data_IF_502546868311
#
_entry.id   IF_502546868311
#
_cell.length_a   1.000
_cell.length_b   1.000
_cell.length_c   1.000
_cell.angle_alpha   90.00
_cell.angle_beta   90.00
_cell.angle_gamma   90.00
#
_symmetry.space_group_name_H-M   'P 1'
#
loop_
_entity.id
_entity.type
_entity.pdbx_description
1 polymer ?
#
# COMPACT_ATOMS: atom_id res chain seq x y z
N UNK A 1 -27.49 -2.50 -38.76
CA UNK A 1 -27.79 -1.79 -39.80
C UNK A 1 -26.62 -1.94 -40.32
N UNK A 2 -26.37 -2.21 -41.66
CA UNK A 2 -25.11 -2.35 -42.65
C UNK A 2 -24.62 -1.25 -43.66
N UNK A 3 -23.37 -0.83 -43.12
CA UNK A 3 -22.79 0.29 -44.05
C UNK A 3 -21.12 -0.94 -44.28
N UNK A 4 -20.62 -1.51 -44.97
CA UNK A 4 -19.94 -1.08 -45.96
C UNK A 4 -18.55 -0.13 -46.43
N UNK A 5 -17.78 -1.29 -46.90
CA UNK A 5 -16.45 -1.42 -47.06
C UNK A 5 -16.30 -0.04 -48.09
N UNK A 6 -14.83 0.50 -47.95
CA UNK A 6 -13.49 0.90 -49.03
C UNK A 6 -12.74 1.21 -48.40
N UNK A 7 -11.62 1.53 -48.09
CA UNK A 7 -10.34 1.57 -48.64
C UNK A 7 -9.10 1.42 -48.68
N UNK A 8 -8.28 0.53 -48.99
CA UNK A 8 -6.67 0.41 -48.67
C UNK A 8 -5.93 1.44 -49.06
N UNK A 9 -5.29 1.85 -47.81
CA UNK A 9 -3.86 2.24 -48.16
C UNK A 9 -2.55 1.39 -47.95
N UNK A 10 -1.66 1.05 -48.67
CA UNK A 10 -0.77 -0.04 -47.92
C UNK A 10 0.59 0.90 -48.49
N UNK A 11 1.29 0.71 -47.31
CA UNK A 11 2.59 0.75 -47.00
C UNK A 11 3.53 2.01 -46.68
N UNK A 12 4.31 2.53 -46.07
CA UNK A 12 5.23 1.17 -45.14
C UNK A 12 5.74 2.02 -43.99
N UNK A 13 4.76 1.01 -42.57
CA UNK A 13 5.76 0.91 -41.60
C UNK A 13 6.33 -0.28 -41.54
N UNK A 14 7.84 -1.03 -41.59
CA UNK A 14 8.20 -2.31 -41.90
C UNK A 14 7.15 -3.25 -40.64
N UNK A 15 6.57 -4.22 -41.14
CA UNK A 15 6.23 -5.25 -40.45
C UNK A 15 7.43 -6.27 -40.02
N UNK A 16 7.72 -6.27 -38.87
CA UNK A 16 8.80 -6.68 -38.38
C UNK A 16 8.32 -8.10 -38.36
N UNK A 17 8.57 -9.20 -39.09
CA UNK A 17 7.78 -10.58 -39.22
C UNK A 17 8.36 -10.95 -37.94
N UNK A 18 6.80 -11.49 -36.93
CA UNK A 18 7.61 -12.00 -36.03
C UNK A 18 8.24 -13.50 -36.07
N UNK A 19 9.31 -14.37 -35.14
CA UNK A 19 10.07 -15.09 -35.59
C UNK A 19 9.68 -16.46 -34.89
N UNK A 20 9.91 -17.37 -34.71
CA UNK A 20 9.52 -18.59 -34.29
C UNK A 20 10.11 -18.18 -32.95
N UNK A 21 11.54 -17.78 -33.14
CA UNK A 21 12.05 -17.81 -31.68
C UNK A 21 11.26 -16.72 -30.88
N UNK A 22 10.63 -15.69 -31.19
CA UNK A 22 9.35 -14.98 -30.22
C UNK A 22 8.36 -15.46 -30.00
N UNK A 23 7.98 -16.26 -30.69
CA UNK A 23 6.60 -17.52 -29.90
C UNK A 23 7.37 -18.26 -29.50
N UNK A 24 8.57 -19.00 -29.50
CA UNK A 24 8.71 -19.92 -28.48
C UNK A 24 9.18 -19.14 -26.79
N UNK A 25 9.72 -17.93 -27.21
CA UNK A 25 10.09 -16.85 -26.14
C UNK A 25 8.68 -15.90 -24.95
N UNK A 26 7.57 -16.29 -25.70
CA UNK A 26 6.52 -15.73 -25.42
C UNK A 26 5.82 -16.40 -24.42
N UNK A 27 5.91 -17.77 -25.32
CA UNK A 27 5.22 -19.13 -24.35
C UNK A 27 5.88 -19.40 -23.05
N UNK A 28 7.18 -19.32 -23.47
CA UNK A 28 8.32 -19.24 -22.16
C UNK A 28 8.18 -18.46 -20.99
N UNK A 29 7.53 -17.16 -21.34
CA UNK A 29 7.36 -16.13 -20.60
C UNK A 29 5.98 -16.25 -19.67
N UNK A 30 4.96 -16.77 -20.19
CA UNK A 30 3.84 -16.74 -19.83
C UNK A 30 4.06 -18.32 -18.88
N UNK A 31 4.58 -19.20 -19.49
CA UNK A 31 5.03 -20.44 -18.10
C UNK A 31 5.92 -19.86 -16.84
N UNK A 32 6.86 -19.15 -17.18
CA UNK A 32 7.51 -19.01 -16.36
C UNK A 32 6.77 -18.16 -14.74
N UNK A 33 5.45 -17.25 -15.49
CA UNK A 33 5.14 -16.23 -14.76
C UNK A 33 4.12 -17.02 -14.03
N UNK A 34 3.37 -17.87 -14.64
CA UNK A 34 2.18 -18.89 -13.78
C UNK A 34 3.10 -19.96 -12.67
N UNK A 35 4.20 -19.89 -12.75
CA UNK A 35 5.36 -21.03 -12.03
C UNK A 35 5.79 -20.11 -10.57
N UNK A 36 6.24 -18.83 -11.43
CA UNK A 36 6.81 -17.82 -10.06
C UNK A 36 5.42 -17.72 -9.34
N UNK A 37 4.22 -17.27 -9.65
CA UNK A 37 3.22 -16.78 -8.93
C UNK A 37 2.64 -18.22 -8.01
N UNK A 38 2.56 -19.28 -8.57
CA UNK A 38 2.66 -20.62 -8.11
C UNK A 38 3.35 -20.73 -6.78
N UNK A 39 4.84 -20.63 -6.83
CA UNK A 39 5.89 -20.52 -6.25
C UNK A 39 5.59 -19.57 -4.77
N UNK A 40 4.68 -18.12 -5.32
CA UNK A 40 4.82 -17.12 -3.99
C UNK A 40 3.72 -17.31 -3.71
N UNK A 41 3.24 -18.49 -3.41
CA UNK A 41 1.73 -18.66 -2.89
C UNK A 41 2.02 -19.03 -1.23
N UNK A 42 1.11 -18.10 -0.11
CA UNK A 42 1.79 -17.83 1.28
C UNK A 42 2.61 -17.17 1.72
N UNK A 43 3.17 -16.65 0.94
CA UNK A 43 4.46 -15.22 0.52
C UNK A 43 4.07 -13.86 0.87
N UNK A 44 4.76 -13.28 0.90
CA UNK A 44 5.18 -11.36 0.43
C UNK A 44 4.10 -11.17 -0.48
N UNK A 45 4.38 -12.40 -1.84
CA UNK A 45 4.53 -12.27 -3.04
C UNK A 45 3.07 -12.87 -3.40
N UNK A 46 2.26 -13.23 -2.41
CA UNK A 46 0.71 -13.48 -2.95
C UNK A 46 0.04 -13.24 -3.78
N UNK A 47 0.00 -11.66 -3.41
CA UNK A 47 -0.61 -10.47 -4.42
C UNK A 47 -0.12 -10.63 -5.56
N UNK A 48 1.07 -10.67 -5.73
CA UNK A 48 1.51 -10.89 -7.79
C UNK A 48 0.76 -12.36 -7.68
N UNK A 49 1.11 -13.55 -7.00
CA UNK A 49 0.18 -14.13 -8.03
C UNK A 49 -1.22 -14.25 -7.87
N UNK A 50 -1.71 -13.61 -7.08
CA UNK A 50 -3.37 -13.04 -7.60
C UNK A 50 -3.15 -12.51 -8.79
N UNK A 51 -2.11 -11.51 -8.88
CA UNK A 51 -2.70 -10.73 -9.93
C UNK A 51 -2.39 -11.35 -10.92
N UNK A 52 -1.83 -12.74 -11.50
CA UNK A 52 -1.65 -13.34 -12.11
C UNK A 52 -2.53 -14.43 -12.90
N UNK A 53 -4.05 -14.22 -11.71
CA UNK A 53 -5.04 -14.89 -12.50
C UNK A 53 -6.23 -13.86 -12.71
N UNK A 54 -5.77 -13.05 -12.64
CA UNK A 54 -6.36 -11.64 -12.66
C UNK A 54 -6.87 -11.69 -14.75
N UNK A 55 -7.88 -11.12 -14.75
CA UNK A 55 -8.61 -11.15 -16.28
C UNK A 55 -7.31 -10.35 -17.22
N UNK A 56 -7.30 -9.27 -17.06
CA UNK A 56 -6.04 -8.45 -18.17
C UNK A 56 -4.75 -9.71 -18.15
N UNK A 57 -4.30 -10.44 -17.13
CA UNK A 57 -3.46 -11.33 -17.30
C UNK A 57 -3.41 -12.36 -18.08
N UNK A 58 -4.55 -12.75 -17.66
CA UNK A 58 -5.14 -14.02 -18.27
C UNK A 58 -5.17 -13.84 -19.68
N UNK A 59 -5.56 -12.60 -20.07
CA UNK A 59 -6.26 -12.11 -21.76
C UNK A 59 -4.30 -12.42 -22.39
N UNK A 60 -3.86 -11.36 -21.36
CA UNK A 60 -2.19 -10.97 -21.98
C UNK A 60 -1.61 -12.70 -22.28
N UNK A 61 -1.63 -13.44 -21.30
CA UNK A 61 -1.52 -14.79 -21.64
C UNK A 61 -1.94 -15.53 -22.60
N UNK A 62 -3.19 -15.50 -23.25
CA UNK A 62 -3.87 -15.88 -24.56
C UNK A 62 -3.06 -15.02 -25.73
N UNK A 63 -2.86 -13.93 -25.73
CA UNK A 63 -2.32 -13.45 -26.31
C UNK A 63 -0.56 -13.62 -27.10
N UNK A 64 -0.03 -13.69 -26.05
CA UNK A 64 1.29 -14.13 -26.08
C UNK A 64 1.37 -15.69 -26.22
N UNK A 65 0.73 -16.47 -25.95
CA UNK A 65 0.64 -17.74 -26.55
C UNK A 65 0.02 -18.16 -28.15
N UNK A 66 -1.07 -16.91 -28.88
CA UNK A 66 -1.58 -16.88 -30.37
C UNK A 66 -2.85 -17.97 -29.87
N UNK A 67 -3.55 -17.40 -28.84
CA UNK A 67 -4.71 -18.15 -29.08
C UNK A 67 -6.18 -17.00 -29.24
N UNK A 68 -5.73 -15.43 -29.22
CA UNK A 68 -6.65 -14.79 -29.65
C UNK A 68 -6.07 -13.63 -30.22
N UNK A 69 -6.45 -13.06 -30.98
CA UNK A 69 -5.85 -12.09 -31.93
C UNK A 69 -5.28 -10.82 -31.11
N UNK A 70 -3.74 -10.16 -31.68
CA UNK A 70 -3.79 -8.86 -31.00
C UNK A 70 -2.52 -7.82 -32.17
N UNK A 71 -2.51 -6.64 -32.28
CA UNK A 71 -2.11 -6.04 -32.88
C UNK A 71 -0.35 -5.99 -31.94
N UNK A 72 0.85 -5.16 -32.51
CA UNK A 72 2.26 -5.63 -32.21
C UNK A 72 2.34 -4.75 -31.03
N UNK A 73 1.53 -3.46 -30.47
CA UNK A 73 1.24 -2.74 -29.43
C UNK A 73 0.78 -3.52 -28.23
N UNK A 74 -0.24 -4.04 -28.47
CA UNK A 74 -0.87 -4.72 -27.62
C UNK A 74 0.15 -6.23 -27.00
N UNK A 75 1.01 -6.87 -28.40
CA UNK A 75 1.88 -7.85 -27.57
C UNK A 75 2.48 -7.45 -26.90
N UNK A 76 3.51 -6.19 -27.43
CA UNK A 76 4.54 -5.23 -26.60
C UNK A 76 4.27 -5.29 -24.88
N UNK A 77 2.38 -4.34 -24.95
CA UNK A 77 2.20 -4.21 -23.48
C UNK A 77 2.44 -5.78 -22.90
N UNK A 78 1.08 -7.20 -23.42
CA UNK A 78 1.15 -8.27 -22.73
C UNK A 78 2.72 -8.48 -22.31
N UNK A 79 3.91 -8.44 -22.89
CA UNK A 79 5.16 -9.01 -22.77
C UNK A 79 5.74 -8.28 -21.25
N UNK A 80 5.21 -7.08 -21.43
CA UNK A 80 5.82 -6.09 -20.79
C UNK A 80 5.15 -6.51 -19.05
N UNK A 81 3.56 -6.68 -18.89
CA UNK A 81 2.66 -6.49 -17.95
C UNK A 81 3.27 -8.24 -17.53
N UNK A 82 3.33 -9.40 -18.34
CA UNK A 82 3.53 -10.72 -17.98
C UNK A 82 5.33 -10.56 -17.05
N UNK A 83 6.35 -9.71 -18.13
CA UNK A 83 7.04 -9.98 -17.21
C UNK A 83 7.48 -9.28 -15.84
N UNK A 84 6.46 -8.52 -15.80
CA UNK A 84 6.22 -7.70 -14.38
C UNK A 84 5.46 -8.45 -13.22
N UNK A 85 4.45 -8.90 -13.81
CA UNK A 85 3.89 -10.20 -12.82
C UNK A 85 4.87 -11.35 -12.26
N UNK A 86 5.30 -11.63 -13.42
CA UNK A 86 6.32 -12.94 -13.07
C UNK A 86 7.00 -12.33 -12.03
N UNK A 87 8.48 -11.20 -12.33
CA UNK A 87 9.36 -10.32 -11.50
C UNK A 87 8.98 -9.83 -10.15
N UNK A 88 7.55 -9.65 -9.89
CA UNK A 88 7.08 -9.32 -8.39
C UNK A 88 6.13 -10.98 -7.89
N UNK A 89 5.95 -11.29 -8.85
CA UNK A 89 5.85 -13.25 -8.07
C UNK A 89 7.07 -13.99 -7.52
N UNK A 90 8.11 -13.71 -8.24
CA UNK A 90 9.26 -14.42 -8.20
C UNK A 90 10.06 -14.42 -7.05
N UNK A 91 9.99 -12.62 -6.50
CA UNK A 91 10.65 -11.92 -5.65
C UNK A 91 10.20 -12.63 -4.10
N UNK A 92 8.32 -13.22 -4.01
CA UNK A 92 7.75 -12.96 -2.87
C UNK A 92 8.64 -14.25 -1.88
N UNK A 93 8.80 -15.42 -2.49
CA UNK A 93 9.45 -16.30 -1.66
C UNK A 93 10.91 -15.99 -0.84
N UNK A 94 11.57 -15.61 -1.59
CA UNK A 94 12.75 -14.98 -1.10
C UNK A 94 12.57 -13.45 -0.03
N UNK A 95 11.60 -13.12 -0.28
CA UNK A 95 10.92 -11.51 0.31
C UNK A 95 11.07 -11.80 1.80
N UNK A 96 11.90 -10.84 3.00
CA UNK A 96 11.30 -10.81 4.02
C UNK A 96 10.16 -11.05 4.64
N UNK A 97 9.85 -11.87 5.72
CA UNK A 97 8.68 -11.92 6.28
C UNK A 97 8.47 -10.77 7.37
N UNK A 98 7.93 -10.06 7.67
CA UNK A 98 8.15 -8.85 9.15
C UNK A 98 8.27 -9.95 10.48
N UNK A 99 9.13 -9.09 11.08
CA UNK A 99 8.40 -10.05 12.89
C UNK A 99 7.55 -9.77 13.13
N UNK A 100 7.06 -10.50 14.22
CA UNK A 100 6.21 -10.08 15.06
C UNK A 100 7.03 -9.03 15.98
N UNK A 101 6.15 -7.86 16.29
CA UNK A 101 5.80 -6.54 17.15
C UNK A 101 5.22 -6.84 18.39
N UNK A 102 6.03 -6.23 19.50
CA UNK A 102 5.29 -5.83 21.08
C UNK A 102 4.60 -4.35 21.16
N UNK A 103 3.36 -4.05 20.98
CA UNK A 103 3.13 -2.92 21.10
C UNK A 103 2.90 -2.31 22.58
N UNK A 104 3.14 -1.59 23.16
CA UNK A 104 3.48 -1.28 24.38
C UNK A 104 2.08 -0.65 24.55
N UNK A 105 1.47 -0.83 26.21
CA UNK A 105 0.78 0.12 26.38
C UNK A 105 0.78 1.42 26.88
N UNK A 106 -0.08 2.36 26.60
CA UNK A 106 0.19 3.54 27.08
C UNK A 106 -0.26 3.78 28.34
N UNK A 107 0.59 4.50 29.08
CA UNK A 107 0.90 4.36 30.48
C UNK A 107 -0.07 5.72 30.92
N UNK A 108 -0.48 6.56 30.12
CA UNK A 108 -1.77 7.25 30.55
C UNK A 108 -2.74 8.04 28.81
N UNK A 109 -3.52 8.10 28.26
CA UNK A 109 -3.98 8.59 26.63
C UNK A 109 -3.51 10.01 26.88
N UNK A 110 -2.26 10.58 25.66
CA UNK A 110 -2.30 11.00 25.07
C UNK A 110 -3.01 12.45 24.86
N UNK A 111 -2.37 13.56 24.52
CA UNK A 111 -3.60 14.61 24.05
C UNK A 111 -2.98 14.25 22.40
N UNK A 112 -4.20 14.05 21.32
CA UNK A 112 -3.31 13.87 20.17
C UNK A 112 -3.73 15.63 19.85
N UNK A 113 -2.78 16.20 19.99
CA UNK A 113 -2.60 17.60 18.87
C UNK A 113 -1.69 17.85 18.19
N UNK A 114 -1.17 16.76 18.16
CA UNK A 114 0.26 16.74 16.68
C UNK A 114 1.69 17.18 17.29
N UNK A 115 1.64 17.20 18.93
CA UNK A 115 2.72 16.65 19.34
C UNK A 115 3.01 16.03 20.36
N UNK A 116 4.31 15.29 20.03
CA UNK A 116 4.68 13.93 20.34
C UNK A 116 5.50 14.54 21.76
N UNK A 117 5.00 15.44 22.72
CA UNK A 117 5.17 15.88 23.77
C UNK A 117 5.07 14.72 25.51
N UNK A 118 4.02 14.34 24.85
CA UNK A 118 3.67 13.49 26.12
C UNK A 118 4.26 12.39 26.25
N UNK A 119 4.15 12.50 27.64
CA UNK A 119 5.01 11.10 28.27
C UNK A 119 5.05 9.66 27.74
N UNK A 120 3.16 9.36 27.35
CA UNK A 120 3.11 7.97 26.85
C UNK A 120 3.67 7.93 25.29
N UNK A 121 4.24 8.77 24.56
CA UNK A 121 4.87 8.52 23.29
C UNK A 121 6.59 7.74 23.48
N UNK A 122 7.10 8.14 24.86
CA UNK A 122 7.99 7.84 25.19
C UNK A 122 8.29 6.44 25.68
N UNK A 123 7.81 5.75 25.74
CA UNK A 123 7.08 4.39 25.79
C UNK A 123 6.79 3.64 24.73
N UNK A 124 6.46 4.78 23.50
CA UNK A 124 5.95 3.60 22.45
C UNK A 124 6.71 2.73 21.91
N UNK A 125 6.02 1.88 20.81
CA UNK A 125 7.31 1.26 20.10
C UNK A 125 7.56 2.10 19.08
N UNK A 126 9.00 2.11 19.00
CA UNK A 126 9.51 3.16 17.85
C UNK A 126 10.14 2.17 16.53
N UNK A 127 9.95 2.36 15.37
CA UNK A 127 10.63 1.99 14.16
C UNK A 127 11.39 3.54 13.82
N UNK A 128 12.44 2.95 12.92
CA UNK A 128 13.24 4.80 12.38
C UNK A 128 13.54 3.92 11.10
N UNK A 129 13.71 3.19 10.81
CA UNK A 129 14.14 2.83 9.27
C UNK A 129 12.68 3.06 8.55
N UNK A 130 13.00 3.01 7.47
CA UNK A 130 11.71 3.48 6.44
C UNK A 130 12.22 3.20 4.92
N UNK A 131 11.40 2.51 4.14
CA UNK A 131 11.79 1.26 3.08
C UNK A 131 10.96 1.81 1.97
N UNK A 132 11.25 2.40 0.83
CA UNK A 132 10.82 2.79 -0.17
C UNK A 132 10.16 1.50 -0.93
N UNK A 133 8.70 1.23 -1.33
CA UNK A 133 8.19 0.40 -1.64
C UNK A 133 9.00 -0.72 -2.25
N UNK A 134 9.01 -1.79 -2.61
CA UNK A 134 10.28 -3.21 -3.29
C UNK A 134 11.04 -2.66 -3.39
N UNK A 135 11.55 -2.13 -2.20
CA UNK A 135 13.10 -2.18 -1.63
C UNK A 135 13.21 -2.71 -0.20
N UNK A 136 14.16 -3.76 0.10
CA UNK A 136 14.66 -4.47 1.12
C UNK A 136 15.87 -3.07 1.85
N UNK A 137 16.44 -2.12 1.03
CA UNK A 137 17.77 -0.79 2.12
C UNK A 137 16.37 -0.60 2.50
N UNK A 138 16.79 0.11 3.96
CA UNK A 138 16.25 1.63 4.46
C UNK A 138 17.13 2.51 3.35
N UNK A 139 15.88 3.79 3.67
CA UNK A 139 16.67 5.26 3.16
C UNK A 139 17.13 5.72 4.00
N UNK A 140 17.57 5.30 5.51
CA UNK A 140 18.36 6.25 6.16
C UNK A 140 17.04 6.55 7.68
N UNK A 141 17.66 6.56 8.96
CA UNK A 141 17.31 7.25 9.78
C UNK A 141 17.57 8.65 9.77
N UNK A 142 16.08 9.36 10.37
CA UNK A 142 15.71 10.56 10.65
C UNK A 142 15.05 11.11 9.08
N UNK A 143 14.29 10.22 8.62
CA UNK A 143 13.28 10.65 7.44
C UNK A 143 11.88 10.48 8.06
N UNK A 144 11.68 9.66 8.47
CA UNK A 144 10.24 8.82 9.40
C UNK A 144 9.98 8.17 10.42
N UNK A 145 9.98 8.96 11.50
CA UNK A 145 9.70 7.86 12.77
C UNK A 145 8.18 7.63 12.80
N UNK A 146 7.96 6.68 13.66
CA UNK A 146 6.80 5.73 13.43
C UNK A 146 6.61 4.93 14.93
N UNK A 147 5.29 6.12 15.74
CA UNK A 147 5.40 5.61 16.99
C UNK A 147 4.08 4.64 17.02
N UNK A 148 4.00 3.79 17.79
CA UNK A 148 2.64 3.44 17.96
C UNK A 148 2.49 2.49 19.43
N UNK A 149 1.61 2.77 20.09
CA UNK A 149 1.23 2.12 21.51
C UNK A 149 -0.48 1.91 21.40
N UNK A 150 -0.94 1.60 22.44
CA UNK A 150 -2.59 1.14 22.28
C UNK A 150 -2.99 1.66 24.22
N UNK A 151 -4.16 1.38 24.00
CA UNK A 151 -4.69 1.29 25.41
C UNK A 151 -6.28 1.15 25.63
N UNK A 152 -6.89 1.02 26.73
CA UNK A 152 -8.20 0.17 26.78
C UNK A 152 -9.35 0.75 25.68
N UNK A 153 -9.11 1.38 24.54
CA UNK A 153 -9.90 2.56 23.58
C UNK A 153 -9.74 2.33 22.41
N UNK A 154 -7.84 2.54 22.14
CA UNK A 154 -7.76 3.68 21.45
C UNK A 154 -6.44 2.29 21.01
N UNK A 155 -6.12 2.45 19.59
CA UNK A 155 -4.87 2.60 19.25
C UNK A 155 -4.00 3.78 18.52
N UNK A 156 -3.14 4.09 19.28
CA UNK A 156 -2.12 4.98 18.98
C UNK A 156 -1.21 4.87 17.84
N UNK A 157 -1.26 5.70 16.86
CA UNK A 157 -0.54 6.22 16.27
C UNK A 157 0.38 7.13 15.74
N UNK A 158 1.39 7.46 16.22
CA UNK A 158 2.10 9.01 15.64
C UNK A 158 3.22 8.84 14.36
N UNK A 159 3.90 9.66 13.68
CA UNK A 159 4.55 10.22 12.56
C UNK A 159 5.55 11.09 12.52
N UNK A 160 6.19 10.90 12.82
CA UNK A 160 7.48 12.17 12.48
C UNK A 160 7.89 12.43 11.10
N UNK A 161 7.78 12.88 10.21
CA UNK A 161 8.00 13.32 9.03
C UNK A 161 9.01 14.43 8.42
N UNK A 162 10.04 14.17 8.07
CA UNK A 162 11.43 15.22 7.75
C UNK A 162 10.86 15.59 6.32
N UNK A 163 10.72 16.15 6.34
CA UNK A 163 10.35 16.78 4.66
C UNK A 163 10.46 18.54 4.29
N UNK A 164 11.06 18.60 2.89
CA UNK A 164 11.28 19.80 2.74
C UNK A 164 10.07 20.52 1.71
N UNK A 165 9.30 20.12 1.37
CA UNK A 165 8.20 20.97 0.54
C UNK A 165 7.46 20.02 0.72
N UNK A 166 6.20 20.80 1.47
CA UNK A 166 4.93 20.22 1.74
C UNK A 166 3.79 20.24 1.09
N UNK A 167 3.51 19.47 0.20
CA UNK A 167 2.42 19.20 -0.64
C UNK A 167 1.09 18.52 -0.34
N UNK A 168 0.23 19.14 0.27
CA UNK A 168 -1.15 18.87 -0.17
C UNK A 168 -2.37 19.88 -0.29
N UNK A 169 -2.32 19.99 -1.15
CA UNK A 169 -3.89 20.21 -1.76
C UNK A 169 -5.11 19.73 -1.99
N UNK A 170 -5.34 18.37 -1.09
CA UNK A 170 -6.88 17.61 -1.19
C UNK A 170 -7.17 18.06 0.29
N UNK A 171 -8.24 19.25 0.26
CA UNK A 171 -8.48 19.24 1.89
C UNK A 171 -9.84 18.67 1.88
N UNK A 172 -10.69 18.11 1.14
CA UNK A 172 -11.79 17.47 1.62
C UNK A 172 -11.80 15.81 1.58
N UNK A 173 -12.76 15.34 2.92
CA UNK A 173 -12.63 14.37 3.32
C UNK A 173 -12.81 13.02 2.37
N UNK A 174 -11.97 11.86 2.56
CA UNK A 174 -12.29 10.69 1.14
C UNK A 174 -12.67 10.73 -0.12
N UNK A 175 -11.72 12.18 -0.62
CA UNK A 175 -11.34 12.44 -1.54
C UNK A 175 -9.82 11.90 -1.68
N UNK A 176 -9.09 12.14 -2.89
CA UNK A 176 -7.75 11.46 -3.23
C UNK A 176 -6.76 12.25 -2.37
N UNK A 177 -7.28 12.11 -1.18
CA UNK A 177 -5.60 12.08 0.20
C UNK A 177 -4.44 11.77 0.03
N UNK A 178 -4.48 10.48 -0.82
CA UNK A 178 -3.28 9.46 -0.65
C UNK A 178 -2.89 9.99 -2.35
N UNK A 179 -2.61 11.05 -2.72
CA UNK A 179 -2.27 11.68 -3.65
C UNK A 179 -1.63 12.79 -3.52
N UNK A 180 -1.47 13.25 -1.89
CA UNK A 180 -0.75 14.22 -1.17
C UNK A 180 0.71 13.91 -0.40
N UNK A 181 1.48 14.32 0.20
CA UNK A 181 1.81 14.38 1.25
C UNK A 181 0.88 13.83 2.22
N UNK A 182 1.00 12.00 2.76
CA UNK A 182 0.23 11.88 3.81
C UNK A 182 0.91 10.84 4.55
N UNK A 183 0.16 10.34 5.62
CA UNK A 183 0.72 9.32 6.15
C UNK A 183 -0.41 8.24 6.07
N UNK A 184 -0.47 6.32 5.76
CA UNK A 184 -1.30 6.17 5.92
C UNK A 184 -1.15 4.56 6.59
N UNK A 185 -2.53 4.21 7.50
CA UNK A 185 -2.81 3.18 8.23
C UNK A 185 -3.50 2.04 7.76
N UNK A 186 -2.65 1.28 7.58
CA UNK A 186 -3.85 -0.11 6.94
C UNK A 186 -3.78 -0.81 8.38
N UNK A 187 -4.80 -1.10 8.90
CA UNK A 187 -4.82 -1.52 9.87
C UNK A 187 -6.18 -3.47 9.71
N UNK A 188 -5.78 -4.81 10.25
CA UNK A 188 -6.17 -5.96 9.78
C UNK A 188 -6.31 -6.63 11.15
N UNK A 189 -7.47 -6.62 11.95
CA UNK A 189 -7.35 -7.13 13.12
C UNK A 189 -7.43 -8.45 13.08
N UNK A 190 -8.60 -8.98 12.21
CA UNK A 190 -8.04 -10.50 12.14
C UNK A 190 -7.84 -10.57 10.58
N UNK A 191 -6.86 -11.54 10.52
CA UNK A 191 -6.07 -12.21 8.81
C UNK A 191 -7.23 -12.92 8.45
N UNK A 192 -7.92 -13.74 9.36
CA UNK A 192 -8.69 -14.46 7.89
C UNK A 192 -9.49 -14.18 7.95
N UNK A 193 -10.06 -12.79 8.27
CA UNK A 193 -11.41 -11.90 7.49
C UNK A 193 -10.78 -11.48 6.28
N UNK A 194 -10.07 -10.73 6.12
CA UNK A 194 -9.66 -9.72 4.90
C UNK A 194 -10.04 -8.72 5.02
N UNK A 195 -10.81 -8.44 6.31
CA UNK A 195 -11.96 -7.31 6.12
C UNK A 195 -10.18 -5.92 7.24
N UNK A 196 -10.10 -5.45 6.93
CA UNK A 196 -9.38 -3.92 7.20
C UNK A 196 -9.18 -2.57 7.25
N UNK A 197 -9.41 -1.29 7.74
CA UNK A 197 -9.19 -0.24 7.42
C UNK A 197 -7.88 0.29 6.54
N UNK A 198 -7.99 1.28 5.91
CA UNK A 198 -7.05 1.84 5.61
C UNK A 198 -7.62 3.47 6.17
N UNK A 199 -6.90 4.48 6.28
CA UNK A 199 -7.24 5.13 6.89
C UNK A 199 -5.87 6.28 6.39
N UNK A 200 -5.82 7.42 5.90
CA UNK A 200 -4.83 8.10 5.50
C UNK A 200 -4.72 9.87 6.31
N UNK A 201 -3.98 10.50 6.54
CA UNK A 201 -4.06 11.17 7.15
C UNK A 201 -3.15 12.36 6.77
N UNK A 202 -3.33 13.55 5.70
CA UNK A 202 -2.42 15.01 5.46
C UNK A 202 -1.89 15.80 6.16
N UNK A 203 -0.99 16.30 6.10
CA UNK A 203 -0.37 17.44 6.88
C UNK A 203 -1.40 18.63 7.07
N UNK A 204 -2.16 18.50 5.60
CA UNK A 204 -3.44 19.86 5.78
C UNK A 204 -4.72 19.33 6.29
N UNK A 205 -4.42 18.12 6.98
CA UNK A 205 -5.57 17.89 8.17
C UNK A 205 -6.95 17.39 7.40
N UNK A 206 -6.73 17.28 6.11
CA UNK A 206 -7.56 15.98 5.11
C UNK A 206 -6.98 14.63 5.69
N UNK A 207 -8.71 13.91 5.46
CA UNK A 207 -8.53 12.56 5.79
C UNK A 207 -9.50 11.49 4.84
N UNK A 208 -8.58 10.48 4.41
CA UNK A 208 -9.63 9.59 4.05
C UNK A 208 -10.00 8.04 4.74
N UNK A 209 -11.24 7.72 4.69
CA UNK A 209 -11.02 6.28 5.58
C UNK A 209 -11.95 5.41 4.60
N UNK A 210 -11.27 4.36 4.32
CA UNK A 210 -12.21 3.15 3.29
C UNK A 210 -12.10 1.94 4.03
N UNK A 211 -12.93 1.22 4.31
CA UNK A 211 -13.15 -0.19 5.22
C UNK A 211 -13.11 -1.11 3.46
N UNK A 212 -11.75 -1.92 3.53
CA UNK A 212 -11.56 -2.58 2.82
C UNK A 212 -11.91 -4.27 2.90
N UNK A 213 -12.08 -4.70 2.11
CA UNK A 213 -12.00 -6.35 1.77
C UNK A 213 -11.01 -7.20 0.86
N UNK A 214 -10.30 -8.16 1.67
CA UNK A 214 -9.49 -8.59 0.84
C UNK A 214 -10.02 -10.03 0.58
N UNK A 215 -10.44 -10.56 -0.89
CA UNK A 215 -10.11 -11.61 -1.11
C UNK A 215 -9.02 -12.12 -1.34
N UNK A 216 -8.91 -13.69 -0.67
CA UNK A 216 -7.98 -14.24 -1.09
C UNK A 216 -7.22 -14.89 -2.10
N UNK A 217 -7.90 -15.60 -2.74
CA UNK A 217 -7.36 -15.67 -4.35
C UNK A 217 -7.99 -14.67 -5.21
N UNK A 218 -8.14 -13.14 -5.31
CA UNK A 218 -8.01 -12.37 -5.95
C UNK A 218 -7.15 -11.37 -5.89
N UNK A 219 -6.67 -10.32 -7.18
CA UNK A 219 -6.30 -9.49 -6.68
C UNK A 219 -6.46 -7.84 -6.78
N UNK A 220 -6.01 -7.36 -5.75
CA UNK A 220 -7.07 -5.80 -5.52
C UNK A 220 -7.98 -6.41 -4.25
N UNK A 221 -8.73 -5.26 -4.00
CA UNK A 221 -9.68 -4.95 -2.83
C UNK A 221 -10.95 -4.83 -3.39
N UNK A 222 -12.22 -4.69 -2.45
CA UNK A 222 -13.19 -4.14 -2.82
C UNK A 222 -13.19 -2.92 -1.12
N UNK A 223 -13.44 -1.76 -1.52
CA UNK A 223 -13.11 -0.38 -0.57
C UNK A 223 -14.79 -0.13 -0.54
N UNK A 224 -15.35 0.17 0.38
CA UNK A 224 -16.37 0.92 1.13
C UNK A 224 -15.83 1.95 1.78
N UNK A 225 -15.88 3.41 0.57
CA UNK A 225 -15.30 4.34 0.44
C UNK A 225 -16.20 5.56 1.52
N UNK A 226 -17.78 4.66 1.76
CA UNK A 226 -18.71 5.59 2.28
C UNK A 226 -19.00 5.20 3.94
N UNK A 227 -18.07 3.95 4.35
CA UNK A 227 -17.47 3.92 5.72
C UNK A 227 -16.46 4.67 6.38
N UNK A 228 -17.02 5.01 7.62
CA UNK A 228 -16.19 6.10 8.30
C UNK A 228 -15.70 5.78 9.65
N UNK A 229 -14.50 6.09 10.27
CA UNK A 229 -14.06 5.61 11.67
C UNK A 229 -14.68 6.84 12.85
N UNK A 230 -15.69 6.01 13.07
CA UNK A 230 -16.30 7.17 14.20
C UNK A 230 -15.33 7.04 15.46
N UNK A 231 -15.12 8.28 16.34
CA UNK A 231 -14.98 8.75 17.01
C UNK A 231 -13.24 8.81 16.83
N UNK A 232 -11.94 8.64 16.00
CA UNK A 232 -10.92 9.01 15.57
C UNK A 232 -10.66 10.02 16.11
N UNK A 233 -9.16 9.93 16.42
CA UNK A 233 -8.67 11.58 16.93
C UNK A 233 -7.93 11.90 16.09
N UNK A 234 -7.39 13.01 15.58
CA UNK A 234 -6.38 13.44 14.97
C UNK A 234 -5.73 14.71 14.87
N UNK A 235 -4.55 14.93 15.69
CA UNK A 235 -3.42 15.89 15.88
C UNK A 235 -2.48 16.05 14.79
N UNK A 236 -2.05 17.10 14.36
CA UNK A 236 -1.11 17.59 13.46
C UNK A 236 -0.28 18.77 13.83
N UNK A 237 0.69 18.70 13.55
CA UNK A 237 2.03 19.83 13.72
C UNK A 237 3.00 19.91 12.42
N UNK A 238 2.86 21.28 11.92
CA UNK A 238 3.50 21.66 10.93
C UNK A 238 4.83 22.19 11.26
N UNK A 239 5.85 22.06 10.42
CA UNK A 239 6.99 22.61 10.85
C UNK A 239 7.52 23.72 9.41
N UNK A 240 6.35 24.30 8.88
CA UNK A 240 6.93 24.62 7.65
C UNK A 240 5.76 25.62 7.36
N UNK A 241 5.22 25.35 5.82
CA UNK A 241 3.86 26.18 4.96
C UNK A 241 3.60 24.88 4.43
N UNK A 242 2.65 24.28 4.43
CA UNK A 242 1.93 24.15 3.27
C UNK A 242 1.24 24.57 1.76
N UNK A 243 1.73 23.58 0.60
CA UNK A 243 1.79 24.11 -0.62
C UNK A 243 2.11 25.13 -1.10
N UNK A 244 3.84 25.68 -0.39
CA UNK A 244 4.47 26.68 -0.91
C UNK A 244 6.10 26.12 -1.35
N UNK A 245 5.95 25.79 -2.69
CA UNK A 245 7.28 25.78 -3.39
C UNK A 245 8.44 26.86 -3.80
N UNK A 246 8.55 27.58 -2.56
CA UNK A 246 9.53 28.29 -2.48
C UNK A 246 10.18 28.86 -1.65
N UNK A 247 9.77 27.71 -0.43
CA UNK A 247 10.65 27.96 1.21
C UNK A 247 11.40 27.00 1.52
N UNK A 248 11.21 26.42 2.18
CA UNK A 248 12.16 25.56 3.10
C UNK A 248 11.29 24.70 4.22
N UNK A 249 10.34 23.60 4.33
CA UNK A 249 9.82 23.53 5.38
C UNK A 249 10.58 22.67 6.53
N UNK A 250 10.74 22.03 7.04
CA UNK A 250 11.46 21.24 8.47
C UNK A 250 10.31 19.66 8.32
N UNK A 251 9.32 19.67 7.83
CA UNK A 251 8.08 18.45 7.91
C UNK A 251 6.92 18.79 8.85
N UNK A 252 6.69 17.32 9.31
CA UNK A 252 5.22 17.60 10.06
C UNK A 252 5.18 16.46 11.04
N UNK A 253 4.14 16.34 11.73
CA UNK A 253 3.80 15.26 12.77
C UNK A 253 2.22 15.20 12.90
N UNK A 254 2.11 13.98 12.49
CA UNK A 254 0.82 13.63 13.04
C UNK A 254 0.35 12.27 13.88
N UNK A 255 -0.59 12.88 14.52
CA UNK A 255 -1.20 12.10 15.60
C UNK A 255 -2.50 11.13 15.27
N UNK A 256 -2.47 9.92 15.80
CA UNK A 256 -3.83 9.25 15.15
C UNK A 256 -4.32 8.83 16.70
N UNK A 257 -5.14 8.59 16.57
CA UNK A 257 -5.88 7.65 17.62
C UNK A 257 -7.25 6.81 17.12
N UNK A 258 -7.12 5.55 16.88
CA UNK A 258 -8.06 4.82 16.31
C UNK A 258 -8.80 4.41 17.15
N UNK A 259 -10.76 4.67 17.49
CA UNK A 259 -11.01 3.57 18.44
C UNK A 259 -11.05 2.00 18.32
N UNK A 260 -10.64 1.67 18.74
CA UNK A 260 -10.90 -0.33 19.17
C UNK A 260 -12.26 -0.84 18.31
N UNK A 261 -13.28 -0.38 19.18
CA UNK A 261 -14.80 -0.53 18.56
C UNK A 261 -15.20 -0.34 17.30
N UNK A 262 -14.47 0.86 16.38
CA UNK A 262 -14.69 0.45 14.91
C UNK A 262 -13.73 -0.37 14.45
N UNK A 263 -13.26 -1.41 14.73
CA UNK A 263 -12.02 -2.13 14.38
C UNK A 263 -13.16 -3.05 13.88
N UNK A 264 -12.85 -3.96 12.88
CA UNK A 264 -13.23 -5.22 12.60
C UNK A 264 -13.62 -6.36 13.65
N UNK A 265 -14.55 -6.75 14.33
CA UNK A 265 -14.15 -7.88 15.22
C UNK A 265 -14.67 -7.49 16.53
N UNK A 266 -14.06 -6.40 17.13
CA UNK A 266 -14.21 -5.22 18.17
C UNK A 266 -15.84 -4.90 18.51
N UNK A 267 -16.86 -4.70 17.69
CA UNK A 267 -18.06 -4.14 18.27
C UNK A 267 -18.57 -3.81 19.65
N UNK A 268 -17.36 -2.88 20.46
CA UNK A 268 -17.93 -2.51 21.38
C UNK A 268 -17.19 -3.60 22.85
N UNK A 269 -16.24 -4.03 22.18
CA UNK A 269 -15.17 -5.24 22.74
C UNK A 269 -14.20 -4.40 23.17
N UNK A 270 -13.74 -4.36 24.71
CA UNK A 270 -12.49 -3.90 25.05
C UNK A 270 -11.27 -4.37 24.37
N UNK A 271 -10.18 -3.80 23.98
CA UNK A 271 -8.68 -5.04 23.82
C UNK A 271 -8.55 -5.56 25.08
N UNK A 272 -7.47 -6.44 24.51
CA UNK A 272 -6.50 -7.31 25.71
C UNK A 272 -5.41 -7.80 25.32
N UNK A 273 -4.37 -7.36 25.88
CA UNK A 273 -3.15 -7.92 25.88
C UNK A 273 -3.00 -9.35 25.85
N UNK A 274 -2.10 -9.40 24.85
CA UNK A 274 -1.85 -10.59 24.08
C UNK A 274 -2.94 -11.16 22.72
N UNK A 275 -3.55 -10.09 22.17
CA UNK A 275 -4.35 -10.04 21.18
C UNK A 275 -3.33 -9.32 19.95
N UNK A 276 -3.73 -10.37 18.78
CA UNK A 276 -3.03 -10.19 17.66
C UNK A 276 -3.62 -9.46 17.00
N UNK A 277 -3.07 -8.34 15.79
CA UNK A 277 -3.39 -7.73 15.09
C UNK A 277 -2.28 -7.76 13.45
N UNK A 278 -2.80 -7.16 12.46
CA UNK A 278 -1.36 -7.11 11.32
C UNK A 278 -1.45 -5.71 11.34
N UNK A 279 -0.48 -4.57 10.97
CA UNK A 279 -0.69 -3.43 10.22
C UNK A 279 0.53 -3.33 9.21
N UNK A 280 0.24 -2.23 8.24
CA UNK A 280 1.12 -1.54 7.63
C UNK A 280 0.49 -0.39 7.94
N UNK A 281 2.05 0.41 7.63
CA UNK A 281 2.27 1.98 7.89
C UNK A 281 3.07 2.33 6.78
N UNK A 282 2.48 3.41 6.30
CA UNK A 282 3.30 3.98 4.74
C UNK A 282 3.27 5.56 5.00
N UNK A 283 3.99 6.11 4.31
CA UNK A 283 4.39 7.28 4.58
C UNK A 283 4.13 7.78 2.92
N UNK A 284 2.60 8.72 2.20
CA UNK A 284 3.58 9.28 1.32
C UNK A 284 3.91 10.63 1.13
N UNK A 285 4.63 10.41 0.22
CA UNK A 285 5.74 11.79 0.06
C UNK A 285 5.85 12.28 -1.94
N UNK A 286 5.26 13.75 -1.71
CA UNK A 286 5.13 13.87 -2.96
C UNK A 286 6.22 15.57 -2.86
N UNK A 287 6.85 15.36 -3.87
CA UNK A 287 7.55 16.06 -4.42
C UNK A 287 7.27 16.18 -6.32
N UNK A 288 6.39 17.59 -6.50
CA UNK A 288 5.76 17.89 -7.21
C UNK A 288 5.00 17.10 -7.87
N UNK A 289 5.30 16.42 -9.14
CA UNK A 289 4.53 15.21 -9.89
C UNK A 289 4.90 13.72 -9.46
N UNK A 290 5.70 13.84 -8.43
CA UNK A 290 6.52 12.42 -8.14
C UNK A 290 5.87 12.11 -6.86
N UNK A 291 5.27 10.81 -6.65
CA UNK A 291 4.96 10.17 -5.80
C UNK A 291 5.93 9.16 -5.06
N UNK A 292 6.51 9.22 -4.18
CA UNK A 292 7.04 8.11 -3.77
C UNK A 292 6.47 7.54 -2.08
N UNK A 293 6.22 6.30 -2.01
CA UNK A 293 5.62 5.72 -1.05
C UNK A 293 6.85 4.78 -0.32
N UNK A 294 6.67 5.36 1.10
CA UNK A 294 7.24 4.47 1.95
C UNK A 294 6.76 3.53 2.76
N UNK A 295 7.25 2.58 3.60
CA UNK A 295 6.55 1.78 4.21
C UNK A 295 7.83 2.09 5.62
N UNK A 296 7.10 1.30 6.84
CA UNK A 296 8.31 1.20 8.17
C UNK A 296 8.82 -0.27 8.24
N UNK A 297 8.41 -0.92 7.33
CA UNK A 297 8.89 -1.81 7.21
C UNK A 297 9.22 -2.77 6.01
N UNK A 298 10.20 -3.53 5.16
CA UNK A 298 10.61 -3.62 3.91
C UNK A 298 8.72 -4.64 3.25
N UNK A 299 7.90 -3.49 2.49
CA UNK A 299 6.77 -3.82 1.90
C UNK A 299 6.81 -4.66 0.42
N UNK A 300 6.80 -5.27 0.19
CA UNK A 300 6.71 -5.74 -1.47
C UNK A 300 4.99 -5.56 -1.62
N UNK A 301 5.10 -4.81 -3.26
CA UNK A 301 3.98 -4.18 -3.93
C UNK A 301 3.78 -2.81 -3.04
N UNK A 302 2.55 -3.07 -2.86
CA UNK A 302 1.73 -1.15 -1.75
C UNK A 302 1.41 -1.95 -1.27
N UNK A 303 0.62 -1.04 -0.19
CA UNK A 303 -0.41 -1.15 1.15
C UNK A 303 -1.06 -2.17 1.43
N UNK A 304 -2.37 -2.20 0.02
CA UNK A 304 -3.20 -3.04 0.57
C UNK A 304 -2.50 -4.39 0.24
N UNK A 305 -1.16 -4.92 0.38
CA UNK A 305 -0.64 -5.95 -0.19
C UNK A 305 -0.72 -6.84 2.17
N UNK A 306 -2.21 -7.54 2.28
CA UNK A 306 -1.99 -8.07 3.50
C UNK A 306 -1.36 -9.06 3.87
N UNK A 307 -0.55 -10.25 3.03
CA UNK A 307 0.39 -10.91 3.29
C UNK A 307 1.68 -10.39 3.76
N UNK A 308 1.97 -9.17 3.66
CA UNK A 308 3.24 -8.46 4.00
C UNK A 308 3.04 -7.54 5.37
N UNK A 309 1.61 -7.57 5.81
CA UNK A 309 1.77 -6.99 6.79
C UNK A 309 2.43 -7.44 8.26
N UNK A 310 2.44 -6.39 9.37
CA UNK A 310 3.41 -6.43 10.38
C UNK A 310 2.46 -7.46 11.34
N UNK A 311 2.88 -8.59 12.12
CA UNK A 311 2.07 -8.86 13.49
C UNK A 311 2.32 -8.11 14.24
N UNK A 312 1.63 -7.71 14.71
CA UNK A 312 1.69 -6.77 16.16
C UNK A 312 0.54 -7.77 17.71
N UNK A 313 1.39 -7.71 18.41
CA UNK A 313 0.61 -8.34 19.99
C UNK A 313 0.60 -6.89 21.20
N UNK A 314 -0.48 -6.96 21.46
CA UNK A 314 -0.92 -5.55 22.77
C UNK A 314 -0.42 -6.19 23.35
N UNK A 315 0.89 -5.80 24.18
CA UNK A 315 1.70 -6.23 25.18
C UNK A 315 0.88 -5.53 26.53
N UNK A 316 0.96 -5.84 27.73
CA UNK A 316 0.73 -5.43 29.00
C UNK A 316 0.84 -3.94 29.32
#
# INVERSE_FOLDING_TARGET
MKFATLLLILLGAGCATITDDQIKSDRALVKAMYRAAADAKGTPGEEASNLANDPARIEYGQMLRREIPATDEEMRIARLMTEDTRSASARGPDWPRPAEIRLPRASSPPEIDGKLNDRAWHDAYMAKDTYPFNKQEAVGHDFTDWDIMWDDTYIYFAFTCSDTDLVAPVYERDEAVFSDDAVEMFILPEFETGLYWEIVVSPNGSIYDALNTKTWDQWGTEADTSATVDGMLVGRHIGGTINQRDDTDQGYTVEVAVPFDQLPGYAGRKPAAGQRLHLMLVRLDRDGDKHTPYAFEPLLSWGHNIWNHVPVILAE
#
